data_IF_943184421688
#
_entry.id   IF_943184421688
#
_cell.length_a   1.000
_cell.length_b   1.000
_cell.length_c   1.000
_cell.angle_alpha   90.00
_cell.angle_beta   90.00
_cell.angle_gamma   90.00
#
_symmetry.space_group_name_H-M   'P 1'
#
loop_
_entity.id
_entity.type
_entity.pdbx_description
1 polymer ?
#
# COMPACT_ATOMS: atom_id res chain seq x y z
N UNK A 1 -36.01 -21.95 -20.42
CA UNK A 1 -34.45 -22.61 -21.44
C UNK A 1 -33.80 -21.27 -22.33
N UNK A 2 -33.32 -20.79 -21.50
CA UNK A 2 -31.80 -19.63 -22.17
C UNK A 2 -30.98 -20.48 -22.68
N UNK A 3 -30.37 -20.69 -24.10
CA UNK A 3 -29.14 -21.07 -24.71
C UNK A 3 -28.48 -19.83 -24.49
N UNK A 4 -27.16 -20.85 -23.49
CA UNK A 4 -26.01 -20.42 -23.18
C UNK A 4 -24.85 -19.95 -24.48
N UNK A 5 -25.18 -18.77 -24.67
CA UNK A 5 -23.82 -18.47 -25.57
C UNK A 5 -22.40 -19.15 -25.31
N UNK A 6 -22.37 -20.01 -26.62
CA UNK A 6 -20.88 -20.80 -26.50
C UNK A 6 -19.82 -19.77 -26.82
N UNK A 7 -19.24 -19.74 -25.64
CA UNK A 7 -17.54 -19.08 -25.65
C UNK A 7 -16.94 -19.42 -26.32
N UNK A 8 -16.31 -18.50 -27.77
CA UNK A 8 -15.56 -18.66 -28.49
C UNK A 8 -14.46 -18.81 -27.73
N UNK A 9 -13.95 -20.08 -27.59
CA UNK A 9 -12.41 -20.37 -26.81
C UNK A 9 -11.24 -19.94 -27.46
N UNK A 10 -10.66 -18.88 -26.77
CA UNK A 10 -9.60 -17.89 -27.18
C UNK A 10 -8.52 -18.98 -27.12
N UNK A 11 -7.94 -18.85 -28.51
CA UNK A 11 -7.15 -19.53 -28.92
C UNK A 11 -5.58 -19.16 -28.19
N UNK A 12 -5.39 -17.74 -27.39
CA UNK A 12 -4.17 -17.17 -26.72
C UNK A 12 -4.20 -17.91 -25.65
N UNK A 13 -5.52 -18.30 -24.73
CA UNK A 13 -5.44 -18.98 -23.46
C UNK A 13 -5.28 -20.90 -23.69
N UNK A 14 -5.94 -20.45 -24.67
CA UNK A 14 -5.29 -22.12 -24.89
C UNK A 14 -3.62 -22.83 -24.90
N UNK A 15 -3.50 -21.87 -25.71
CA UNK A 15 -2.00 -21.82 -26.09
C UNK A 15 -1.17 -21.89 -24.55
N UNK A 16 -1.77 -21.04 -24.15
CA UNK A 16 -1.00 -20.92 -22.55
C UNK A 16 -1.32 -22.06 -21.79
N UNK A 17 -2.65 -22.59 -22.02
CA UNK A 17 -2.62 -23.62 -21.13
C UNK A 17 -1.88 -24.85 -21.55
N UNK A 18 -1.38 -24.92 -22.35
CA UNK A 18 -0.42 -26.17 -23.30
C UNK A 18 0.70 -25.85 -22.68
N UNK A 19 1.45 -24.46 -22.82
CA UNK A 19 2.29 -24.35 -22.69
C UNK A 19 2.84 -24.85 -21.16
N UNK A 20 2.09 -23.92 -20.25
CA UNK A 20 2.52 -23.74 -19.00
C UNK A 20 2.46 -25.07 -18.04
N UNK A 21 1.46 -25.81 -18.78
CA UNK A 21 1.05 -27.62 -18.44
C UNK A 21 2.35 -28.57 -18.39
N UNK A 22 2.70 -27.87 -19.52
CA UNK A 22 3.91 -28.73 -20.08
C UNK A 22 5.28 -28.21 -19.36
N UNK A 23 5.39 -26.49 -19.34
CA UNK A 23 6.45 -26.61 -18.33
C UNK A 23 6.86 -26.84 -17.07
N UNK A 24 5.42 -26.70 -16.39
CA UNK A 24 5.30 -27.10 -14.99
C UNK A 24 5.54 -26.23 -13.68
N UNK A 25 6.13 -24.64 -14.40
CA UNK A 25 6.53 -23.54 -13.94
C UNK A 25 6.06 -22.30 -14.05
N UNK A 26 5.76 -21.13 -13.38
CA UNK A 26 5.53 -20.30 -13.81
C UNK A 26 5.99 -19.37 -14.59
N UNK A 27 5.86 -18.69 -16.18
CA UNK A 27 6.02 -18.06 -17.24
C UNK A 27 6.06 -17.00 -17.60
N UNK A 28 6.44 -15.64 -18.21
CA UNK A 28 6.05 -14.38 -18.73
C UNK A 28 5.53 -15.03 -19.95
N UNK A 29 4.82 -14.02 -20.68
CA UNK A 29 3.81 -13.98 -21.48
C UNK A 29 5.15 -14.72 -23.27
N UNK A 30 6.21 -13.60 -23.04
CA UNK A 30 7.19 -13.69 -23.79
C UNK A 30 7.07 -15.26 -23.95
N UNK A 31 8.31 -16.06 -22.87
CA UNK A 31 8.39 -16.96 -22.51
C UNK A 31 7.45 -17.88 -22.68
N UNK A 32 6.26 -17.62 -22.91
CA UNK A 32 5.36 -18.91 -23.07
C UNK A 32 4.90 -18.98 -24.75
N UNK A 33 5.41 -17.68 -25.54
CA UNK A 33 5.18 -18.11 -26.96
C UNK A 33 6.31 -18.53 -27.10
N UNK A 34 7.72 -17.88 -26.75
CA UNK A 34 8.70 -18.43 -27.10
C UNK A 34 8.90 -20.06 -26.81
N UNK A 35 8.34 -20.90 -26.00
CA UNK A 35 8.29 -22.28 -25.60
C UNK A 35 7.39 -22.48 -26.82
N UNK A 36 5.63 -21.79 -27.15
CA UNK A 36 5.13 -22.62 -28.44
C UNK A 36 5.76 -22.57 -29.59
N UNK A 37 6.56 -21.48 -30.08
CA UNK A 37 7.32 -21.62 -31.47
C UNK A 37 7.85 -22.41 -31.62
N UNK A 38 9.11 -22.70 -30.03
CA UNK A 38 9.76 -23.93 -30.47
C UNK A 38 9.37 -25.41 -30.45
N UNK A 39 8.17 -25.07 -29.48
CA UNK A 39 7.45 -26.70 -29.87
C UNK A 39 6.47 -26.50 -31.33
N UNK A 40 6.21 -25.80 -31.75
CA UNK A 40 5.69 -25.79 -33.05
C UNK A 40 3.73 -25.62 -32.88
N UNK A 41 3.42 -25.10 -31.75
CA UNK A 41 2.06 -25.36 -31.38
C UNK A 41 1.47 -24.62 -31.63
N UNK A 42 1.98 -23.39 -32.34
CA UNK A 42 1.16 -21.48 -32.42
C UNK A 42 0.35 -22.16 -33.47
N UNK A 43 -0.69 -21.45 -32.96
CA UNK A 43 -1.67 -21.45 -34.53
C UNK A 43 -1.65 -20.34 -35.40
N UNK A 44 -1.79 -21.44 -36.76
CA UNK A 44 -1.43 -20.03 -38.55
C UNK A 44 -2.19 -18.68 -38.17
N UNK A 45 -3.48 -18.88 -37.59
CA UNK A 45 -3.68 -17.44 -37.48
C UNK A 45 -3.29 -16.48 -36.19
N UNK A 46 -2.61 -16.92 -35.30
CA UNK A 46 -1.49 -16.04 -34.30
C UNK A 46 -0.91 -15.08 -35.36
N UNK A 47 -0.47 -14.01 -35.65
CA UNK A 47 0.54 -13.41 -35.95
C UNK A 47 0.27 -11.57 -35.57
N UNK A 48 1.51 -11.88 -35.52
CA UNK A 48 1.70 -10.04 -35.23
C UNK A 48 3.16 -9.77 -34.23
N UNK A 49 3.58 -8.58 -34.42
CA UNK A 49 4.70 -7.88 -33.29
C UNK A 49 4.93 -7.85 -32.37
N UNK A 50 3.13 -7.80 -31.83
CA UNK A 50 3.42 -7.86 -30.01
C UNK A 50 2.47 -8.87 -29.66
N UNK A 51 2.80 -10.11 -30.03
CA UNK A 51 1.37 -11.34 -29.79
C UNK A 51 2.07 -11.13 -27.51
N UNK A 52 3.02 -11.65 -27.06
CA UNK A 52 3.27 -11.83 -26.27
C UNK A 52 2.14 -10.71 -25.24
N UNK A 53 2.60 -9.13 -25.80
CA UNK A 53 1.58 -8.01 -25.24
C UNK A 53 -0.11 -8.35 -25.24
N UNK A 54 -0.39 -8.90 -26.18
CA UNK A 54 -1.99 -9.68 -25.84
C UNK A 54 -2.36 -10.54 -24.99
N UNK A 55 -1.23 -11.31 -25.67
CA UNK A 55 -1.77 -12.70 -24.47
C UNK A 55 -1.76 -12.54 -23.16
N UNK A 56 -0.53 -11.23 -22.35
CA UNK A 56 -0.39 -10.75 -21.29
C UNK A 56 -2.23 -10.01 -20.89
N UNK A 57 -2.36 -9.22 -21.92
CA UNK A 57 -3.62 -8.66 -21.88
C UNK A 57 -5.07 -9.70 -21.71
N UNK A 58 -4.94 -11.23 -22.57
CA UNK A 58 -5.96 -11.80 -22.32
C UNK A 58 -5.66 -12.71 -21.13
N UNK A 59 -4.97 -13.36 -20.77
CA UNK A 59 -4.59 -13.46 -19.30
C UNK A 59 -5.09 -13.17 -18.16
N UNK A 60 -4.83 -11.58 -17.89
CA UNK A 60 -5.31 -10.56 -17.22
C UNK A 60 -6.71 -10.70 -17.26
N UNK A 61 -7.03 -10.21 -18.45
CA UNK A 61 -8.28 -10.47 -18.66
C UNK A 61 -9.36 -11.21 -18.29
N UNK A 62 -8.85 -12.67 -18.34
CA UNK A 62 -9.43 -14.06 -17.41
C UNK A 62 -9.78 -14.04 -15.97
N UNK A 63 -8.04 -13.56 -15.70
CA UNK A 63 -8.34 -13.96 -13.91
C UNK A 63 -8.83 -12.57 -13.49
N UNK A 64 -8.83 -11.60 -13.92
CA UNK A 64 -9.96 -10.49 -13.66
C UNK A 64 -11.25 -10.91 -13.40
N UNK A 65 -11.71 -11.50 -14.74
CA UNK A 65 -13.08 -11.40 -14.88
C UNK A 65 -13.54 -12.87 -14.06
N UNK A 66 -12.70 -13.69 -13.82
CA UNK A 66 -13.37 -15.28 -13.16
C UNK A 66 -12.54 -15.25 -11.74
N UNK A 67 -11.73 -14.80 -11.58
CA UNK A 67 -10.60 -14.53 -10.31
C UNK A 67 -10.49 -16.28 -9.69
N UNK A 68 -11.14 -16.40 -8.71
CA UNK A 68 -10.70 -17.73 -8.58
C UNK A 68 -11.01 -18.80 -9.16
N UNK A 69 -12.24 -18.84 -10.10
CA UNK A 69 -12.64 -19.62 -11.25
C UNK A 69 -11.66 -19.62 -12.46
N UNK A 70 -11.01 -18.46 -12.29
CA UNK A 70 -9.74 -18.66 -13.53
C UNK A 70 -9.09 -19.71 -13.46
N UNK A 71 -8.74 -20.34 -14.96
CA UNK A 71 -7.78 -21.83 -14.52
C UNK A 71 -6.12 -21.04 -14.40
N UNK A 72 -6.16 -19.59 -14.36
CA UNK A 72 -4.62 -19.06 -14.37
C UNK A 72 -4.92 -18.33 -13.12
N UNK A 73 -3.73 -17.94 -12.68
CA UNK A 73 -3.30 -16.90 -11.56
C UNK A 73 -2.10 -16.51 -12.09
N UNK A 74 -1.65 -15.43 -11.23
CA UNK A 74 -0.36 -14.64 -11.10
C UNK A 74 0.39 -15.07 -10.18
N UNK A 75 1.72 -15.37 -10.17
CA UNK A 75 2.49 -15.89 -9.41
C UNK A 75 3.53 -14.50 -8.63
N UNK A 76 3.70 -13.24 -10.00
CA UNK A 76 4.00 -12.08 -9.90
C UNK A 76 4.00 -11.28 -11.10
N UNK A 77 4.45 -9.87 -10.91
CA UNK A 77 3.80 -9.45 -12.33
C UNK A 77 4.38 -9.62 -13.88
N UNK A 78 3.34 -9.72 -14.02
CA UNK A 78 3.41 -10.43 -15.49
C UNK A 78 4.23 -11.83 -16.05
N UNK A 79 3.78 -12.55 -14.56
CA UNK A 79 4.24 -14.12 -14.38
C UNK A 79 2.79 -14.71 -14.22
N UNK A 80 2.73 -15.94 -15.14
CA UNK A 80 1.38 -16.42 -14.92
C UNK A 80 1.50 -17.89 -14.74
N UNK A 81 0.36 -18.95 -13.91
CA UNK A 81 1.01 -20.09 -14.00
C UNK A 81 -0.70 -20.90 -13.74
N UNK A 82 -0.49 -21.90 -13.73
CA UNK A 82 -2.19 -22.90 -13.74
C UNK A 82 -2.83 -23.13 -12.46
N UNK A 83 -3.89 -23.01 -11.94
CA UNK A 83 -4.55 -23.10 -10.54
C UNK A 83 -4.46 -24.44 -10.59
N UNK A 84 -4.95 -25.31 -11.57
CA UNK A 84 -4.89 -26.95 -11.23
C UNK A 84 -3.36 -27.50 -10.62
N UNK A 85 -2.30 -26.39 -10.89
CA UNK A 85 -0.87 -27.15 -10.60
C UNK A 85 -0.78 -26.93 -9.03
N UNK A 86 -1.49 -25.71 -8.14
CA UNK A 86 -1.22 -25.15 -7.00
C UNK A 86 -1.43 -26.20 -6.23
N UNK A 87 -1.97 -28.17 -6.15
CA UNK A 87 -2.18 -28.91 -5.45
C UNK A 87 -1.21 -30.10 -5.75
N UNK A 88 -0.31 -29.37 -6.82
CA UNK A 88 0.23 -30.66 -7.13
C UNK A 88 1.83 -30.89 -6.08
N UNK A 89 2.15 -32.06 -5.66
CA UNK A 89 3.58 -32.02 -4.84
C UNK A 89 4.54 -32.07 -5.10
N UNK A 90 5.12 -31.75 -6.99
CA UNK A 90 6.00 -32.03 -7.80
C UNK A 90 6.38 -30.36 -7.92
N UNK A 91 5.34 -28.96 -7.57
CA UNK A 91 5.82 -27.91 -7.37
C UNK A 91 6.10 -27.38 -6.32
N UNK A 92 6.95 -26.61 -6.49
CA UNK A 92 8.22 -26.05 -5.82
C UNK A 92 7.15 -24.97 -4.84
N UNK A 93 6.25 -24.91 -3.54
CA UNK A 93 6.08 -24.04 -2.99
C UNK A 93 5.87 -22.59 -2.88
N UNK A 94 7.15 -21.87 -3.62
CA UNK A 94 7.10 -20.71 -3.76
C UNK A 94 5.79 -20.17 -5.37
N UNK A 95 5.81 -21.21 -5.82
CA UNK A 95 4.58 -21.02 -7.28
C UNK A 95 3.91 -21.52 -7.17
N UNK A 96 3.17 -21.68 -5.22
CA UNK A 96 1.77 -21.85 -5.44
C UNK A 96 1.12 -20.63 -4.86
N UNK A 97 1.85 -19.74 -3.94
CA UNK A 97 1.01 -18.26 -3.78
C UNK A 97 0.40 -17.31 -4.83
N UNK A 98 -0.45 -17.29 -4.71
CA UNK A 98 -1.29 -16.08 -5.95
C UNK A 98 -0.91 -14.75 -5.66
N UNK A 99 -0.42 -14.34 -6.67
CA UNK A 99 0.51 -13.07 -6.72
C UNK A 99 -1.17 -11.78 -6.73
N UNK A 100 -1.45 -11.17 -6.37
CA UNK A 100 -3.03 -10.55 -6.20
C UNK A 100 -2.64 -9.41 -6.88
N UNK A 101 -2.63 -8.96 -8.58
CA UNK A 101 -2.49 -8.11 -8.31
C UNK A 101 -3.91 -6.94 -8.09
N UNK A 102 -3.58 -5.97 -7.61
CA UNK A 102 -4.86 -5.12 -7.07
C UNK A 102 -4.66 -4.22 -7.82
N UNK A 103 -5.84 -3.82 -8.19
CA UNK A 103 -6.68 -2.82 -9.69
C UNK A 103 -5.92 -1.24 -9.20
N UNK A 104 -5.41 -0.13 -10.00
CA UNK A 104 -5.26 0.92 -10.38
C UNK A 104 -6.46 1.73 -9.68
N UNK A 105 -6.86 1.69 -8.37
CA UNK A 105 -8.63 2.22 -8.19
C UNK A 105 -7.81 3.17 -6.85
N UNK A 106 -6.73 4.27 -7.36
CA UNK A 106 -6.36 5.50 -6.13
C UNK A 106 -7.64 6.15 -6.45
N UNK A 107 -8.22 6.02 -8.09
CA UNK A 107 -9.04 7.36 -8.62
C UNK A 107 -10.34 6.89 -8.12
N UNK A 108 -11.01 6.25 -7.63
CA UNK A 108 -12.61 6.23 -7.24
C UNK A 108 -12.97 6.18 -5.83
N UNK A 109 -13.36 7.69 -5.38
CA UNK A 109 -13.17 8.36 -4.20
C UNK A 109 -14.20 7.12 -3.24
N UNK A 110 -13.19 6.61 -2.07
CA UNK A 110 -13.63 5.97 -1.94
C UNK A 110 -15.29 5.77 -0.84
N UNK A 111 -16.09 5.45 -1.35
CA UNK A 111 -17.39 5.82 -0.22
C UNK A 111 -17.43 5.18 0.96
N UNK A 112 -17.89 6.00 1.98
CA UNK A 112 -17.63 5.58 3.24
C UNK A 112 -16.18 5.99 4.08
N UNK A 113 -15.65 6.75 3.80
CA UNK A 113 -14.34 7.13 4.38
C UNK A 113 -14.53 7.37 6.20
N UNK A 114 -13.86 7.17 7.02
CA UNK A 114 -13.52 7.53 8.09
C UNK A 114 -13.15 9.08 8.28
N UNK A 115 -14.21 9.76 9.23
CA UNK A 115 -13.95 10.93 9.52
C UNK A 115 -14.23 10.89 11.43
N UNK A 116 -13.49 12.47 11.65
CA UNK A 116 -13.31 12.78 13.27
C UNK A 116 -13.88 13.99 13.74
N UNK A 117 -15.00 14.03 14.31
CA UNK A 117 -15.70 15.33 14.68
C UNK A 117 -14.07 16.45 15.18
N UNK A 118 -14.11 17.27 14.69
CA UNK A 118 -12.80 18.50 15.41
C UNK A 118 -12.81 18.92 16.03
N UNK A 119 -14.11 18.84 17.27
CA UNK A 119 -14.25 19.08 17.94
C UNK A 119 -13.58 18.12 19.44
N UNK A 120 -14.29 17.19 18.97
CA UNK A 120 -13.46 16.00 19.71
C UNK A 120 -12.07 15.89 19.75
N UNK A 121 -12.27 16.23 18.63
CA UNK A 121 -9.94 16.17 18.08
C UNK A 121 -9.32 17.29 18.94
N UNK A 122 -10.07 18.54 18.89
CA UNK A 122 -9.53 19.57 19.54
C UNK A 122 -9.17 19.70 21.11
N UNK A 123 -10.17 18.95 21.73
CA UNK A 123 -10.66 18.60 23.62
C UNK A 123 -9.52 17.67 23.51
N UNK A 124 -9.58 16.87 22.87
CA UNK A 124 -8.62 15.58 23.03
C UNK A 124 -6.96 15.88 23.11
N UNK A 125 -6.81 16.75 22.33
CA UNK A 125 -4.75 17.71 21.95
C UNK A 125 -4.40 17.37 23.17
N UNK A 126 -5.29 18.26 24.00
CA UNK A 126 -4.31 18.62 25.68
C UNK A 126 -3.95 17.15 26.66
N UNK A 127 -4.80 16.13 26.20
CA UNK A 127 -5.24 14.79 27.13
C UNK A 127 -3.50 14.20 27.06
N UNK A 128 -2.80 13.96 26.09
CA UNK A 128 -2.04 12.77 25.87
C UNK A 128 -2.02 11.61 25.90
N UNK A 129 -3.27 11.55 25.54
CA UNK A 129 -4.01 9.79 25.75
C UNK A 129 -3.57 8.83 24.59
N UNK A 130 -3.14 7.72 24.28
CA UNK A 130 -2.62 6.88 23.69
C UNK A 130 -3.47 6.67 22.24
N UNK A 131 -2.86 6.06 21.02
CA UNK A 131 -3.40 6.74 19.47
C UNK A 131 -5.01 5.40 19.79
N UNK A 132 -5.01 4.80 20.17
CA UNK A 132 -5.69 3.31 20.78
C UNK A 132 -7.17 3.78 21.41
N UNK A 133 -6.09 4.40 22.05
CA UNK A 133 -7.71 4.85 23.23
C UNK A 133 -8.47 5.95 22.53
N UNK A 134 -7.52 7.41 22.15
CA UNK A 134 -7.95 7.89 21.59
C UNK A 134 -9.22 7.65 19.96
N UNK A 135 -8.74 6.61 19.49
CA UNK A 135 -9.99 6.06 18.69
C UNK A 135 -10.74 5.24 19.08
N UNK A 136 -10.42 4.86 20.34
CA UNK A 136 -12.28 4.14 20.77
C UNK A 136 -12.88 4.89 21.60
N UNK A 137 -12.34 5.92 22.37
CA UNK A 137 -12.90 7.06 22.81
C UNK A 137 -13.94 7.85 22.00
N UNK A 138 -13.09 8.47 20.61
CA UNK A 138 -14.05 8.70 19.63
C UNK A 138 -14.73 8.31 19.37
N UNK A 139 -15.02 7.00 19.47
CA UNK A 139 -16.48 5.59 18.35
C UNK A 139 -17.32 5.61 20.11
N UNK A 140 -16.82 5.77 21.13
CA UNK A 140 -17.66 5.64 22.22
C UNK A 140 -18.57 6.66 22.47
N UNK A 141 -17.56 7.56 21.92
CA UNK A 141 -18.61 9.25 22.34
C UNK A 141 -19.46 9.83 21.30
N UNK A 142 -19.42 8.96 20.30
CA UNK A 142 -20.41 9.04 18.75
C UNK A 142 -19.67 10.43 18.16
N UNK A 143 -18.15 10.37 18.36
CA UNK A 143 -17.43 11.30 17.62
C UNK A 143 -17.06 10.89 15.92
N UNK A 144 -17.38 9.67 15.60
CA UNK A 144 -16.73 8.81 14.59
C UNK A 144 -18.04 9.13 13.63
N UNK A 145 -17.92 9.07 12.34
CA UNK A 145 -18.68 9.32 11.07
C UNK A 145 -17.77 8.64 9.47
N UNK A 146 -18.72 7.86 9.02
CA UNK A 146 -18.38 7.52 7.55
C UNK A 146 -19.24 8.40 6.83
N UNK A 147 -18.17 9.37 5.90
CA UNK A 147 -18.67 9.90 5.08
C UNK A 147 -18.39 9.96 3.94
N UNK A 148 -18.53 10.49 2.95
CA UNK A 148 -17.90 10.37 0.86
C UNK A 148 -17.19 11.15 1.24
N UNK A 149 -15.73 10.86 1.10
CA UNK A 149 -14.50 11.86 0.73
C UNK A 149 -14.51 12.83 -0.03
N UNK A 150 -15.00 13.22 -0.69
CA UNK A 150 -15.44 14.45 -1.92
C UNK A 150 -16.66 14.87 -1.25
N UNK A 151 -17.30 14.93 -0.07
CA UNK A 151 -18.70 15.41 0.69
C UNK A 151 -18.00 15.75 1.93
N UNK A 152 -17.19 15.75 2.61
CA UNK A 152 -16.87 15.94 4.45
C UNK A 152 -17.54 17.09 4.85
N UNK A 153 -18.28 17.11 5.77
CA UNK A 153 -18.79 18.06 6.75
C UNK A 153 -17.13 19.12 7.08
N UNK A 154 -17.92 19.72 7.32
CA UNK A 154 -16.88 21.09 7.51
C UNK A 154 -16.61 21.30 8.84
N UNK A 155 -17.77 20.05 10.04
CA UNK A 155 -16.98 19.87 11.11
C UNK A 155 -16.22 18.74 11.65
N UNK A 156 -15.36 17.76 10.42
CA UNK A 156 -14.81 16.91 10.68
C UNK A 156 -13.57 17.01 10.20
N UNK A 157 -12.67 16.11 10.33
CA UNK A 157 -11.23 15.84 10.01
C UNK A 157 -11.57 14.40 9.46
N UNK A 158 -11.03 14.36 7.79
CA UNK A 158 -10.78 13.07 7.21
C UNK A 158 -9.49 12.35 7.93
N UNK A 159 -10.17 11.20 8.52
CA UNK A 159 -8.61 10.11 8.86
C UNK A 159 -7.52 9.54 7.71
N UNK A 160 -6.25 9.75 7.48
CA UNK A 160 -5.35 9.45 6.88
C UNK A 160 -4.54 8.44 7.76
N UNK A 161 -4.29 7.37 7.13
CA UNK A 161 -3.11 6.69 7.09
C UNK A 161 -2.08 7.39 6.45
N UNK A 162 -0.93 7.47 7.14
CA UNK A 162 0.67 7.73 7.05
C UNK A 162 1.36 6.53 7.54
N UNK A 163 2.18 5.97 6.32
CA UNK A 163 2.81 4.87 6.36
C UNK A 163 4.25 5.44 6.02
N UNK A 164 5.14 4.83 6.94
CA UNK A 164 6.56 5.22 6.59
C UNK A 164 7.34 4.18 7.01
N UNK A 165 8.05 3.19 5.86
CA UNK A 165 8.95 2.40 5.78
C UNK A 165 10.39 2.70 6.41
N UNK A 166 11.02 1.85 7.58
CA UNK A 166 12.22 2.01 7.70
C UNK A 166 13.20 0.94 8.29
N UNK A 167 14.41 0.84 8.14
CA UNK A 167 15.53 0.27 7.66
C UNK A 167 16.80 0.82 8.82
N UNK A 168 16.70 0.26 10.03
CA UNK A 168 17.43 0.60 10.93
C UNK A 168 17.18 2.33 11.19
N UNK A 169 18.40 2.65 11.07
CA UNK A 169 18.71 4.59 11.10
C UNK A 169 17.77 5.26 9.57
N UNK A 170 17.32 4.37 8.92
CA UNK A 170 16.97 4.97 7.40
C UNK A 170 15.32 5.09 7.42
N UNK A 171 14.85 5.88 6.75
CA UNK A 171 13.75 5.60 6.12
C UNK A 171 13.61 5.46 4.72
N UNK A 172 12.49 5.07 3.89
CA UNK A 172 12.32 4.62 2.33
C UNK A 172 11.66 6.67 2.31
N UNK A 173 12.26 6.92 0.98
CA UNK A 173 12.28 8.24 0.17
C UNK A 173 11.59 7.68 -1.41
N UNK A 174 11.08 8.78 -1.72
CA UNK A 174 10.49 8.87 -3.31
C UNK A 174 10.10 9.90 -3.45
N UNK A 175 10.24 10.39 -4.60
CA UNK A 175 9.81 11.58 -5.55
C UNK A 175 8.27 11.49 -5.79
N UNK A 176 7.24 12.17 -5.74
CA UNK A 176 5.91 11.71 -6.18
C UNK A 176 5.62 11.82 -7.44
N UNK A 177 5.50 10.76 -8.31
CA UNK A 177 5.05 11.00 -9.77
C UNK A 177 3.33 11.67 -10.36
N UNK A 178 3.69 12.34 -11.41
CA UNK A 178 2.42 12.85 -11.64
C UNK A 178 1.26 12.39 -11.74
N UNK A 179 1.22 10.68 -11.79
CA UNK A 179 0.06 9.98 -11.32
C UNK A 179 -0.54 9.59 -10.19
N UNK A 180 -0.07 10.33 -8.85
CA UNK A 180 -0.25 10.13 -7.82
C UNK A 180 -0.95 11.11 -6.96
N UNK A 181 -0.99 12.40 -7.31
CA UNK A 181 -1.26 13.29 -6.33
C UNK A 181 -0.79 14.45 -7.48
N UNK A 182 -2.31 14.87 -7.59
CA UNK A 182 -2.59 16.20 -8.66
C UNK A 182 -2.28 17.26 -7.83
N UNK A 183 -2.57 17.31 -6.78
CA UNK A 183 -2.37 18.34 -5.91
C UNK A 183 -1.28 18.99 -6.35
N UNK A 184 -1.25 20.58 -6.66
CA UNK A 184 0.45 21.67 -6.92
C UNK A 184 1.72 21.05 -6.02
N UNK A 185 1.05 21.34 -4.61
CA UNK A 185 1.78 21.29 -3.78
C UNK A 185 2.44 19.60 -3.87
N UNK A 186 2.33 18.81 -3.89
CA UNK A 186 2.69 17.34 -4.24
C UNK A 186 3.18 16.98 -5.11
N UNK A 187 3.43 17.32 -6.08
CA UNK A 187 4.16 17.09 -7.78
C UNK A 187 5.38 17.32 -7.52
N UNK A 188 6.43 16.41 -8.37
CA UNK A 188 7.78 16.56 -8.07
C UNK A 188 8.34 16.79 -6.73
N UNK A 189 7.79 16.61 -5.69
CA UNK A 189 8.32 17.18 -3.84
C UNK A 189 8.77 15.22 -3.92
N UNK A 190 9.69 15.19 -2.83
CA UNK A 190 10.11 14.27 -2.30
C UNK A 190 8.96 14.29 -0.89
N UNK A 191 9.12 12.84 -1.07
CA UNK A 191 7.87 12.21 0.37
C UNK A 191 8.31 11.05 0.94
N UNK A 192 8.16 10.98 2.31
CA UNK A 192 8.82 9.65 2.54
C UNK A 192 7.27 8.91 3.52
N UNK A 193 6.47 9.13 2.60
CA UNK A 193 4.88 8.38 3.34
C UNK A 193 3.97 7.65 2.18
N UNK A 194 3.76 6.82 2.54
CA UNK A 194 2.73 6.17 1.79
C UNK A 194 1.16 6.11 2.17
N UNK A 195 0.37 7.21 1.71
CA UNK A 195 -0.81 7.65 2.41
C UNK A 195 -2.30 7.28 1.49
N UNK A 196 -3.19 6.40 2.32
CA UNK A 196 -4.44 7.11 1.65
C UNK A 196 -5.82 6.87 2.94
N UNK A 197 -6.60 7.55 2.70
CA UNK A 197 -7.98 7.74 3.13
C UNK A 197 -8.49 6.40 4.37
N UNK A 198 -9.05 6.48 5.27
CA UNK A 198 -9.24 5.09 6.21
C UNK A 198 -10.88 4.91 5.77
N UNK A 199 -11.01 3.79 5.44
CA UNK A 199 -12.48 3.51 4.89
C UNK A 199 -13.15 2.62 5.87
N UNK A 200 -14.20 2.33 5.38
CA UNK A 200 -15.73 1.64 6.28
C UNK A 200 -14.85 0.12 6.44
N UNK A 201 -14.44 -0.71 5.04
CA UNK A 201 -14.41 -1.65 5.21
C UNK A 201 -12.79 -2.24 5.39
N UNK A 202 -12.06 -1.23 5.95
CA UNK A 202 -10.49 -1.68 6.52
C UNK A 202 -10.50 -1.70 8.53
N UNK A 203 -12.15 -1.86 8.67
CA UNK A 203 -12.09 -2.18 10.41
C UNK A 203 -12.57 -3.39 10.52
N UNK A 204 -11.62 -3.57 11.16
CA UNK A 204 -12.22 -5.59 11.84
C UNK A 204 -12.88 -5.40 12.96
N UNK A 205 -13.45 -6.60 13.17
CA UNK A 205 -14.06 -6.73 14.41
C UNK A 205 -13.36 -7.32 15.65
N UNK A 206 -11.86 -7.34 14.94
CA UNK A 206 -10.51 -7.61 16.26
C UNK A 206 -9.58 -6.59 16.15
N UNK A 207 -9.85 -4.96 15.86
CA UNK A 207 -9.03 -4.01 15.69
C UNK A 207 -10.11 -3.12 16.50
N UNK A 208 -9.36 -1.98 17.31
CA UNK A 208 -9.95 -1.03 18.13
C UNK A 208 -9.26 0.10 17.74
N UNK A 209 -8.65 0.38 16.50
CA UNK A 209 -8.04 1.40 15.72
C UNK A 209 -9.11 1.86 14.59
N UNK A 210 -10.11 1.15 14.39
CA UNK A 210 -11.18 1.60 13.02
C UNK A 210 -10.52 1.04 11.92
N UNK A 211 -9.14 0.53 11.73
CA UNK A 211 -8.77 0.01 10.36
C UNK A 211 -7.76 1.17 10.01
N UNK A 212 -7.43 1.99 10.99
CA UNK A 212 -5.89 2.67 10.97
C UNK A 212 -4.86 2.05 9.82
N UNK A 213 -4.15 0.61 11.22
CA UNK A 213 -3.40 -0.09 10.90
C UNK A 213 -3.02 -1.08 9.74
N UNK A 214 -4.33 -1.50 9.38
CA UNK A 214 -4.72 -2.26 8.31
C UNK A 214 -4.80 -1.80 6.78
N UNK A 215 -5.16 -0.05 6.62
CA UNK A 215 -4.89 0.75 5.90
C UNK A 215 -3.72 1.08 5.61
N UNK A 216 -3.01 1.51 6.64
CA UNK A 216 -1.66 1.56 6.44
C UNK A 216 -0.82 0.68 5.90
N UNK A 217 -1.06 -0.59 6.11
CA UNK A 217 -0.09 -1.79 6.03
C UNK A 217 -0.24 -1.91 3.99
N UNK A 218 -2.22 -1.95 4.25
CA UNK A 218 -2.38 -2.24 2.77
C UNK A 218 -2.02 -1.07 1.56
N UNK A 219 -1.77 -0.06 2.03
CA UNK A 219 -1.31 1.32 1.69
C UNK A 219 0.42 0.96 0.65
N UNK A 220 1.50 0.72 2.38
CA UNK A 220 2.66 0.21 1.69
C UNK A 220 2.71 -1.09 0.92
N UNK A 221 2.07 -1.99 0.83
CA UNK A 221 1.74 -2.88 0.16
C UNK A 221 1.64 -2.75 -1.45
N UNK A 222 0.35 -2.05 -1.29
CA UNK A 222 0.17 -1.55 -2.59
C UNK A 222 1.40 -1.06 -3.13
N UNK A 223 1.52 0.18 -2.85
CA UNK A 223 2.59 1.10 -3.22
C UNK A 223 3.79 0.36 -3.82
N UNK A 224 4.60 -0.23 -2.80
CA UNK A 224 5.57 -1.21 -2.99
C UNK A 224 5.79 -2.28 -3.96
N UNK A 225 4.54 -2.77 -4.05
CA UNK A 225 4.11 -4.18 -4.81
C UNK A 225 4.35 -5.54 -3.68
N UNK A 226 4.55 -5.63 -2.86
CA UNK A 226 4.68 -6.09 -1.51
C UNK A 226 3.96 -7.45 -0.88
N UNK A 227 4.14 -8.24 -0.57
CA UNK A 227 3.71 -9.54 0.12
C UNK A 227 3.73 -9.18 1.74
N UNK A 228 2.07 -9.16 2.15
CA UNK A 228 2.28 -9.12 3.56
C UNK A 228 3.13 -10.00 4.32
N UNK A 229 3.77 -11.02 3.91
CA UNK A 229 4.47 -12.13 4.34
C UNK A 229 6.13 -11.58 4.72
N UNK A 230 6.59 -10.12 4.12
CA UNK A 230 7.66 -9.70 4.63
C UNK A 230 7.31 -8.77 5.85
N UNK A 231 6.12 -8.97 6.25
CA UNK A 231 6.04 -8.32 7.41
C UNK A 231 5.58 -9.30 8.53
N UNK A 232 5.49 -10.41 8.38
CA UNK A 232 5.18 -11.60 9.31
C UNK A 232 6.63 -11.75 9.83
N UNK A 233 6.08 -11.73 11.59
CA UNK A 233 7.01 -12.41 12.53
C UNK A 233 6.25 -13.66 12.72
N UNK A 234 7.08 -14.70 13.29
CA UNK A 234 7.00 -16.21 14.29
C UNK A 234 5.39 -15.79 15.00
N UNK A 235 5.11 -14.75 15.39
CA UNK A 235 3.60 -13.98 16.28
C UNK A 235 3.02 -13.50 15.60
N UNK A 236 2.56 -13.46 14.09
CA UNK A 236 1.87 -12.95 13.27
C UNK A 236 2.43 -11.64 12.38
N UNK A 237 1.64 -10.65 11.94
CA UNK A 237 2.07 -9.27 11.42
C UNK A 237 2.79 -8.51 12.14
N UNK A 238 3.79 -7.85 11.98
CA UNK A 238 4.43 -6.83 12.60
C UNK A 238 3.14 -5.68 13.03
N UNK A 239 3.10 -5.34 13.88
CA UNK A 239 2.29 -4.08 14.52
C UNK A 239 2.99 -2.94 13.97
N UNK A 240 2.54 -1.85 13.63
CA UNK A 240 3.45 -0.87 12.99
C UNK A 240 3.36 0.12 14.19
N UNK A 241 4.64 0.78 14.30
CA UNK A 241 4.82 1.81 15.53
C UNK A 241 3.77 2.87 15.15
N UNK A 242 2.86 3.58 15.60
CA UNK A 242 2.07 4.73 15.81
C UNK A 242 3.30 5.54 16.13
N UNK A 243 3.73 6.61 15.03
CA UNK A 243 4.54 7.23 15.81
C UNK A 243 3.62 8.49 16.57
N UNK A 244 2.68 9.26 15.97
CA UNK A 244 2.39 10.62 16.19
C UNK A 244 1.22 10.49 15.43
N UNK A 245 -0.25 11.34 15.91
CA UNK A 245 -1.28 11.62 15.12
C UNK A 245 -1.07 13.29 14.84
N UNK A 246 -0.96 13.90 13.68
CA UNK A 246 -0.65 15.47 13.36
C UNK A 246 -2.37 15.90 12.70
N UNK A 247 -2.73 16.97 12.97
CA UNK A 247 -3.81 17.55 11.99
C UNK A 247 -3.14 18.27 11.05
N UNK A 248 -3.53 18.27 9.75
CA UNK A 248 -2.58 18.57 8.76
C UNK A 248 -3.54 19.25 7.84
N UNK A 249 -3.59 20.73 8.31
CA UNK A 249 -3.87 21.93 7.39
C UNK A 249 -3.10 22.33 5.91
N UNK A 250 -4.04 22.20 4.83
CA UNK A 250 -3.36 22.29 3.50
C UNK A 250 -4.11 23.80 3.13
N UNK A 251 -3.94 25.05 2.21
CA UNK A 251 -4.69 25.83 1.78
C UNK A 251 -5.50 25.62 0.83
N UNK A 252 -5.25 24.55 0.00
CA UNK A 252 -5.68 23.99 -0.66
C UNK A 252 -6.63 22.48 -0.97
N UNK A 253 -6.59 22.00 0.63
CA UNK A 253 -7.52 20.87 0.67
C UNK A 253 -8.39 20.67 1.99
N UNK A 254 -9.07 19.91 2.07
CA UNK A 254 -9.79 19.75 3.69
C UNK A 254 -9.04 19.05 4.33
N UNK A 255 -8.99 19.61 5.48
CA UNK A 255 -8.23 19.75 6.73
C UNK A 255 -7.86 18.32 7.35
N UNK A 256 -7.12 17.03 7.38
CA UNK A 256 -7.00 15.87 7.68
C UNK A 256 -6.44 15.76 8.95
N UNK A 257 -6.48 14.48 9.19
CA UNK A 257 -6.33 13.97 10.37
C UNK A 257 -5.28 13.14 10.31
N UNK A 258 -4.10 12.98 10.14
CA UNK A 258 -3.04 12.27 9.91
C UNK A 258 -2.38 11.11 11.22
N UNK A 259 -2.85 9.79 10.72
CA UNK A 259 -1.89 8.88 11.58
C UNK A 259 -0.48 8.13 11.00
N UNK A 260 0.71 8.64 11.80
CA UNK A 260 1.80 8.61 10.93
C UNK A 260 2.18 7.53 11.63
N UNK A 261 2.45 6.27 10.58
CA UNK A 261 3.12 4.71 10.94
C UNK A 261 4.21 4.33 10.74
N UNK A 262 5.26 3.89 11.61
CA UNK A 262 6.35 3.43 11.12
C UNK A 262 6.13 1.77 10.87
N UNK A 263 6.78 1.45 9.96
CA UNK A 263 6.67 -0.21 9.60
C UNK A 263 7.87 -0.62 9.10
N UNK A 264 8.88 -1.52 9.95
CA UNK A 264 9.70 -1.46 10.04
C UNK A 264 10.49 -2.79 8.99
N UNK A 265 11.26 -2.92 7.79
CA UNK A 265 11.69 -4.03 7.16
C UNK A 265 12.95 -4.52 7.05
N UNK A 266 12.97 -5.59 6.58
CA UNK A 266 14.31 -6.60 6.72
C UNK A 266 15.12 -5.76 6.21
N UNK A 267 16.21 -5.95 6.40
CA UNK A 267 17.82 -5.39 6.20
C UNK A 267 18.02 -5.95 4.68
N UNK A 268 17.93 -6.51 4.46
CA UNK A 268 17.66 -7.51 2.63
C UNK A 268 16.98 -6.60 2.12
N UNK A 269 15.89 -6.11 2.79
CA UNK A 269 14.57 -5.14 1.32
C UNK A 269 15.35 -4.08 1.02
N UNK A 270 14.97 -4.50 -0.53
CA UNK A 270 15.46 -3.07 -1.52
C UNK A 270 14.07 -3.11 -2.32
N UNK A 271 13.55 -1.53 -2.15
CA UNK A 271 12.30 -1.41 -3.35
C UNK A 271 12.66 -1.61 -4.69
N UNK A 272 11.71 -2.26 -5.70
CA UNK A 272 11.54 -1.94 -6.54
C UNK A 272 10.88 -0.81 -7.19
N UNK A 273 11.72 -0.13 -7.76
CA UNK A 273 11.24 0.94 -9.11
C UNK A 273 10.12 0.81 -10.35
N UNK A 274 9.52 0.03 -10.23
CA UNK A 274 8.96 -0.86 -10.76
C UNK A 274 7.49 0.00 -11.38
N UNK A 275 7.22 1.19 -10.58
CA UNK A 275 5.91 1.93 -10.27
C UNK A 275 6.03 3.32 -11.53
N UNK A 276 5.30 3.92 -11.80
CA UNK A 276 5.32 4.76 -13.01
C UNK A 276 5.13 6.40 -11.54
N UNK A 277 4.78 5.66 -10.72
CA UNK A 277 3.93 6.99 -9.47
C UNK A 277 5.41 6.78 -8.75
N UNK A 278 6.32 6.29 -8.58
CA UNK A 278 7.02 5.95 -7.46
C UNK A 278 8.25 6.40 -8.44
N UNK A 279 9.25 7.58 -8.15
CA UNK A 279 10.56 7.88 -8.76
C UNK A 279 11.43 8.00 -7.80
N UNK A 280 12.95 8.06 -8.34
CA UNK A 280 13.99 8.05 -7.17
C UNK A 280 13.63 7.30 -6.02
N UNK A 281 13.78 6.52 -5.90
CA UNK A 281 13.59 5.21 -4.80
C UNK A 281 15.10 5.32 -3.91
N UNK A 282 14.94 5.64 -2.44
CA UNK A 282 16.13 5.77 -1.54
C UNK A 282 15.79 5.95 -0.29
N UNK A 283 17.15 5.24 0.36
CA UNK A 283 17.01 5.46 1.86
C UNK A 283 18.03 6.48 2.15
N UNK A 284 17.05 7.55 3.25
CA UNK A 284 17.94 8.80 3.83
C UNK A 284 17.93 8.29 4.85
N UNK A 285 18.84 9.09 5.54
CA UNK A 285 18.53 8.83 6.90
C UNK A 285 18.25 9.41 7.74
N UNK A 286 17.40 9.17 8.85
CA UNK A 286 16.66 9.87 9.49
C UNK A 286 16.80 10.11 10.69
N UNK A 287 18.38 10.09 11.16
CA UNK A 287 19.13 10.70 12.31
C UNK A 287 19.34 12.31 12.38
N UNK A 288 19.23 12.97 10.77
CA UNK A 288 19.73 14.34 10.34
C UNK A 288 18.84 14.84 9.62
N UNK A 289 18.35 16.16 10.04
CA UNK A 289 17.65 16.65 9.16
C UNK A 289 18.18 17.01 7.48
N UNK A 290 17.33 17.06 6.59
CA UNK A 290 17.87 16.69 5.03
C UNK A 290 18.40 18.74 5.07
N UNK A 291 18.84 19.07 4.25
CA UNK A 291 19.78 20.51 3.93
C UNK A 291 18.34 21.01 3.17
N UNK A 292 17.19 20.56 2.59
CA UNK A 292 16.04 21.30 2.32
C UNK A 292 15.07 20.54 2.31
N UNK A 293 14.37 20.93 3.07
CA UNK A 293 13.00 20.08 4.11
C UNK A 293 11.94 21.58 2.93
N UNK A 294 12.26 22.17 2.05
CA UNK A 294 11.06 22.55 1.02
C UNK A 294 11.09 21.30 -0.09
N UNK A 295 12.33 20.64 -0.44
CA UNK A 295 12.42 19.83 -1.29
C UNK A 295 10.74 18.54 -0.96
N UNK A 296 10.81 18.23 0.07
CA UNK A 296 9.59 17.44 0.86
C UNK A 296 8.32 17.85 0.15
N UNK A 297 7.43 17.49 0.11
CA UNK A 297 5.89 17.66 0.61
C UNK A 297 5.28 17.81 2.13
N UNK A 298 4.35 18.98 2.18
CA UNK A 298 4.23 19.07 3.80
C UNK A 298 3.91 18.49 4.77
N UNK A 299 3.09 17.10 4.67
CA UNK A 299 3.43 16.17 4.99
C UNK A 299 4.29 15.47 5.17
N UNK A 300 5.19 15.12 4.55
CA UNK A 300 6.58 14.27 4.76
C UNK A 300 7.42 15.02 5.32
N UNK A 301 7.59 16.38 4.72
CA UNK A 301 8.16 17.71 6.05
C UNK A 301 8.12 17.65 7.18
N UNK A 302 6.69 17.82 7.46
CA UNK A 302 5.91 17.48 9.02
C UNK A 302 6.61 16.25 10.10
N UNK A 303 6.18 15.17 8.97
CA UNK A 303 6.82 13.62 9.99
C UNK A 303 8.40 13.40 9.93
N UNK A 304 8.53 13.75 9.10
CA UNK A 304 10.42 13.84 9.14
C UNK A 304 11.10 14.88 10.14
N UNK A 305 10.24 16.03 10.26
CA UNK A 305 10.50 16.75 11.79
C UNK A 305 10.14 16.21 12.74
N UNK A 306 9.14 15.86 12.87
CA UNK A 306 8.94 14.92 14.10
C UNK A 306 9.57 13.84 14.27
N UNK A 307 10.32 12.53 13.86
CA UNK A 307 11.21 11.67 13.31
C UNK A 307 12.51 11.99 13.94
N UNK A 308 13.29 13.09 13.92
CA UNK A 308 14.72 13.76 13.83
C UNK A 308 14.75 14.21 14.98
N UNK A 309 13.29 15.05 15.47
CA UNK A 309 13.30 16.24 16.58
C UNK A 309 13.35 14.65 17.48
N UNK A 310 12.58 13.59 17.85
CA UNK A 310 12.47 12.71 18.59
C UNK A 310 13.65 11.79 19.26
N UNK A 311 14.48 11.50 17.77
CA UNK A 311 15.60 10.93 17.89
C UNK A 311 16.84 12.02 18.99
N UNK A 312 16.58 12.82 18.83
CA UNK A 312 17.59 13.76 19.24
C UNK A 312 17.18 13.93 20.12
N UNK A 313 16.18 14.03 21.07
CA UNK A 313 15.59 14.08 22.60
C UNK A 313 16.25 12.55 22.72
N UNK A 314 15.47 11.62 22.59
CA UNK A 314 16.31 10.34 22.74
C UNK A 314 18.22 10.30 23.21
N UNK A 315 18.32 10.77 22.61
CA UNK A 315 20.09 10.84 22.72
C UNK A 315 20.37 11.87 23.56
N UNK A 316 19.56 12.68 24.05
CA UNK A 316 20.00 13.73 25.04
C UNK A 316 19.33 13.56 26.23
N UNK A 317 18.54 12.83 26.52
CA UNK A 317 17.51 12.32 27.63
C UNK A 317 18.71 10.61 27.89
N UNK A 318 19.15 9.61 27.03
CA UNK A 318 19.97 8.69 27.18
C UNK A 318 21.19 9.13 27.87
N UNK A 319 22.06 10.32 27.76
CA UNK A 319 22.82 11.35 28.03
C UNK A 319 23.07 11.76 29.30
N UNK A 320 21.77 12.01 29.88
CA UNK A 320 21.14 12.58 30.85
C UNK A 320 20.48 11.83 32.31
N UNK A 321 19.89 10.76 31.32
CA UNK A 321 19.00 9.83 32.80
C UNK A 321 19.32 8.14 32.23
N UNK A 322 19.76 7.27 32.45
CA UNK A 322 19.48 5.74 32.79
C UNK A 322 18.11 5.61 33.43
N UNK A 323 17.31 6.16 32.89
CA UNK A 323 15.89 5.83 34.05
C UNK A 323 14.81 6.53 33.07
N UNK A 324 13.60 5.90 32.75
CA UNK A 324 12.47 5.69 32.66
C UNK A 324 11.85 5.95 31.15
N UNK A 325 11.85 5.40 30.17
CA UNK A 325 11.22 5.47 28.63
C UNK A 325 9.53 5.23 28.77
N UNK A 326 8.72 6.30 28.60
CA UNK A 326 7.60 6.43 27.91
C UNK A 326 7.29 7.02 26.55
N UNK A 327 6.64 6.28 25.88
CA UNK A 327 6.57 6.85 24.43
C UNK A 327 5.40 7.95 24.58
N UNK A 328 5.60 9.21 24.30
CA UNK A 328 4.84 10.79 24.75
C UNK A 328 4.06 10.81 23.12
N UNK A 329 2.94 10.51 23.20
CA UNK A 329 2.08 10.70 21.66
C UNK A 329 1.59 12.12 21.55
N UNK A 330 2.54 12.85 20.76
CA UNK A 330 1.89 14.31 20.48
C UNK A 330 0.97 14.48 19.05
N UNK A 331 -0.13 15.21 19.52
CA UNK A 331 -1.01 16.07 18.06
C UNK A 331 -0.29 16.97 18.56
N UNK A 332 0.59 17.29 16.99
CA UNK A 332 0.93 18.78 16.31
C UNK A 332 -0.16 19.34 15.68
N UNK A 333 -0.24 20.51 15.95
CA UNK A 333 -1.39 21.51 15.16
C UNK A 333 -0.61 22.71 14.32
N UNK A 334 0.42 22.38 13.56
CA UNK A 334 1.02 22.99 12.59
C UNK A 334 -0.13 23.89 11.37
N UNK A 335 -0.65 24.86 11.54
CA UNK A 335 -1.48 25.66 10.40
C UNK A 335 0.14 25.95 9.79
N UNK A 336 0.18 25.78 8.46
CA UNK A 336 1.43 25.86 7.30
C UNK A 336 0.68 27.14 6.72
#
# INVERSE_FOLDING_TARGET
MRRRAKDTVDAYLELAEMVLRAARRPLSPRAILDAAYKAGVVPSHLYGKTQHKTLQARLSEDILRLKLESRFYRTDPGIFFLSELRSDPDVLEEFKDPFHARRRTRDLAKPFTLAIAKEYVESSISLSVGWHEFLRNAGHSGAVQYVDARDVPVDFYLVWAFSILRRRSQVLSYRIGRYRDDRDAFVNRQSIGFTDVVGYDDASLFSDDLGVTERGLSVLLDDLDLSRSMFRTSEGIEVPKVLFSEVAIDDSSQPALLFVMEWDCPEWFEPTARRLSLNEVRWIDATRMPNDLNDFEPWSSAALSAIVGDNQRCRDEEEENKRSASCLHRVRTKAW
#
